data_IF_994435065810
#
_entry.id   IF_994435065810
#
_cell.length_a   1.000
_cell.length_b   1.000
_cell.length_c   1.000
_cell.angle_alpha   90.00
_cell.angle_beta   90.00
_cell.angle_gamma   90.00
#
_symmetry.space_group_name_H-M   'P 1'
#
loop_
_entity.id
_entity.type
_entity.pdbx_description
1 polymer ?
#
# COMPACT_ATOMS: atom_id res chain seq x y z
N UNK A 1 80.61 6.15 -23.35
CA UNK A 1 80.39 7.09 -22.94
C UNK A 1 78.99 7.37 -23.48
N UNK A 2 78.17 7.68 -22.65
CA UNK A 2 76.90 7.96 -22.06
C UNK A 2 76.61 9.34 -22.10
N UNK A 3 75.91 9.91 -23.13
CA UNK A 3 75.73 11.77 -23.30
C UNK A 3 75.21 11.99 -22.20
N UNK A 4 75.67 13.23 -21.96
CA UNK A 4 75.06 14.23 -20.56
C UNK A 4 73.69 14.05 -20.47
N UNK A 5 72.89 14.75 -21.70
CA UNK A 5 71.74 14.60 -21.88
C UNK A 5 70.74 13.89 -21.83
N UNK A 6 70.98 11.91 -21.93
CA UNK A 6 70.34 11.11 -21.50
C UNK A 6 69.98 10.93 -20.05
N UNK A 7 71.67 11.89 -19.04
CA UNK A 7 71.08 11.75 -17.51
C UNK A 7 69.84 12.67 -17.48
N UNK A 8 69.86 13.74 -17.91
CA UNK A 8 68.90 14.99 -17.19
C UNK A 8 67.20 14.60 -17.85
N UNK A 9 67.02 13.24 -18.71
CA UNK A 9 65.83 12.83 -18.79
C UNK A 9 65.37 11.87 -17.97
N UNK A 10 66.41 11.38 -17.77
CA UNK A 10 66.01 9.97 -16.82
C UNK A 10 66.30 10.42 -15.17
N UNK A 11 66.92 11.36 -14.84
CA UNK A 11 66.36 12.45 -13.20
C UNK A 11 65.14 13.30 -13.19
N UNK A 12 64.73 13.67 -14.26
CA UNK A 12 63.41 14.30 -14.08
C UNK A 12 62.31 13.66 -14.34
N UNK A 13 62.52 12.12 -15.09
CA UNK A 13 61.34 11.33 -14.95
C UNK A 13 61.74 10.23 -13.62
N UNK A 14 62.86 10.51 -12.94
CA UNK A 14 62.27 9.84 -11.48
C UNK A 14 61.57 10.66 -10.21
N UNK A 15 62.05 12.40 -10.70
CA UNK A 15 60.92 13.17 -9.98
C UNK A 15 59.88 13.06 -9.69
N UNK A 16 59.47 13.03 -10.56
CA UNK A 16 57.88 13.17 -11.33
C UNK A 16 57.29 11.29 -11.13
N UNK A 17 57.80 10.25 -10.78
CA UNK A 17 57.62 9.33 -10.39
C UNK A 17 56.95 9.04 -8.88
N UNK A 18 57.75 10.07 -8.02
CA UNK A 18 57.93 9.84 -6.33
C UNK A 18 56.86 10.93 -6.23
N UNK A 19 56.54 12.03 -6.67
CA UNK A 19 55.48 12.67 -6.61
C UNK A 19 53.83 12.18 -6.42
N UNK A 20 53.88 11.11 -7.46
CA UNK A 20 52.31 10.36 -7.82
C UNK A 20 51.96 9.42 -6.31
N UNK A 21 53.21 9.07 -5.55
CA UNK A 21 52.40 8.12 -4.90
C UNK A 21 52.75 8.35 -3.42
N UNK A 22 52.25 10.03 -3.46
CA UNK A 22 51.89 10.26 -1.99
C UNK A 22 50.65 10.93 -1.69
N UNK A 23 50.35 10.77 -2.89
CA UNK A 23 48.33 11.29 -2.73
C UNK A 23 47.72 10.50 -3.05
N UNK A 24 47.95 9.37 -2.75
CA UNK A 24 46.47 8.50 -2.46
C UNK A 24 46.12 7.89 -0.51
N UNK A 25 46.37 8.98 -0.14
CA UNK A 25 46.02 8.14 1.66
C UNK A 25 45.01 9.95 2.00
N UNK A 26 44.44 10.44 1.41
CA UNK A 26 43.39 11.28 2.35
C UNK A 26 42.00 11.38 1.45
N UNK A 27 41.65 9.73 1.30
CA UNK A 27 40.37 9.94 1.02
C UNK A 27 39.83 8.57 2.41
N UNK A 28 40.08 8.87 3.45
CA UNK A 28 39.05 8.54 4.08
C UNK A 28 38.05 9.54 4.46
N UNK A 29 37.38 8.87 3.42
CA UNK A 29 35.33 9.01 3.76
C UNK A 29 35.56 9.80 5.50
N UNK A 30 34.88 10.70 5.89
CA UNK A 30 33.76 11.08 6.20
C UNK A 30 32.59 10.91 6.03
N UNK A 31 32.18 9.38 6.04
CA UNK A 31 30.99 8.79 5.69
C UNK A 31 30.34 9.18 6.85
N UNK A 32 30.37 10.17 7.19
CA UNK A 32 28.97 10.88 8.29
C UNK A 32 28.43 10.37 7.84
N UNK A 33 27.95 9.61 9.43
CA UNK A 33 26.83 9.13 9.77
C UNK A 33 25.33 10.02 8.80
N UNK A 34 25.37 9.37 8.05
CA UNK A 34 23.34 9.01 8.04
C UNK A 34 23.06 8.49 9.01
N UNK A 35 22.26 9.20 9.57
CA UNK A 35 21.66 8.99 11.04
C UNK A 35 21.02 7.51 10.42
N UNK A 36 21.69 6.26 11.03
CA UNK A 36 20.84 4.93 10.51
C UNK A 36 19.71 5.44 11.68
N UNK A 37 18.34 5.93 11.24
CA UNK A 37 17.72 5.80 12.48
C UNK A 37 17.78 4.28 13.02
N UNK A 38 18.09 4.52 14.64
CA UNK A 38 18.22 3.67 15.02
C UNK A 38 16.84 2.23 14.41
N UNK A 39 17.19 1.68 13.83
CA UNK A 39 16.16 0.63 13.54
C UNK A 39 15.78 -0.07 15.05
N UNK A 40 14.55 0.59 15.86
CA UNK A 40 14.18 -0.53 17.17
C UNK A 40 14.38 -1.70 16.86
N UNK A 41 15.15 -2.73 16.87
CA UNK A 41 14.76 -3.81 16.91
C UNK A 41 14.26 -5.13 18.24
N UNK A 42 13.21 -4.51 18.54
CA UNK A 42 12.37 -4.70 20.18
C UNK A 42 11.44 -5.81 19.62
N UNK A 43 11.17 -6.44 20.36
CA UNK A 43 9.68 -7.82 20.20
C UNK A 43 8.54 -6.59 20.24
N UNK A 44 8.50 -5.42 19.55
CA UNK A 44 7.19 -4.67 19.88
C UNK A 44 6.32 -5.40 18.74
N UNK A 45 5.14 -5.64 19.23
CA UNK A 45 4.20 -5.54 18.27
C UNK A 45 3.13 -4.76 18.17
N UNK A 46 3.02 -4.90 16.78
CA UNK A 46 2.06 -3.73 15.64
C UNK A 46 0.89 -4.67 15.69
N UNK A 47 -0.37 -3.41 16.21
CA UNK A 47 -1.82 -3.73 15.57
C UNK A 47 -2.20 -2.70 14.26
N UNK A 48 -2.42 -3.45 13.30
CA UNK A 48 -2.93 -2.87 11.99
C UNK A 48 -3.99 -3.11 12.05
N UNK A 49 -5.00 -2.18 11.14
CA UNK A 49 -6.44 -1.91 11.32
C UNK A 49 -6.79 -1.51 9.73
N UNK A 50 -6.94 -2.20 8.64
CA UNK A 50 -7.04 -2.05 7.10
C UNK A 50 -8.87 -2.13 7.59
N UNK A 51 -8.99 -0.71 6.51
CA UNK A 51 -10.45 -0.26 6.37
C UNK A 51 -10.86 -0.15 4.78
N UNK A 52 -12.03 -1.63 4.38
CA UNK A 52 -12.38 -1.02 2.95
C UNK A 52 -13.77 -0.07 2.95
N UNK A 53 -13.63 0.68 2.42
CA UNK A 53 -14.88 1.82 2.08
C UNK A 53 -15.40 2.32 1.13
N UNK A 54 -16.53 1.40 0.45
CA UNK A 54 -16.99 2.05 -0.57
C UNK A 54 -17.48 3.45 -0.62
N UNK A 55 -17.29 3.94 -2.03
CA UNK A 55 -17.79 4.99 -2.28
C UNK A 55 -18.80 4.80 -3.90
N UNK A 56 -20.16 5.27 -3.13
CA UNK A 56 -20.68 5.62 -4.73
C UNK A 56 -21.79 6.80 -4.59
N UNK A 57 -22.59 7.03 -5.96
CA UNK A 57 -23.58 7.56 -5.88
C UNK A 57 -24.94 7.07 -6.08
N UNK A 58 -25.19 5.55 -6.00
CA UNK A 58 -26.15 4.87 -5.47
C UNK A 58 -26.38 4.87 -4.36
N UNK A 59 -27.68 5.11 -3.87
CA UNK A 59 -28.39 4.73 -3.03
C UNK A 59 -28.13 3.12 -1.90
N UNK A 60 -27.44 3.58 -0.95
CA UNK A 60 -27.18 2.44 -0.04
C UNK A 60 -27.26 2.48 1.64
N UNK A 61 -27.82 1.70 2.06
CA UNK A 61 -27.56 1.54 3.38
C UNK A 61 -25.86 1.98 3.93
N UNK A 62 -25.78 2.90 4.22
CA UNK A 62 -24.50 3.59 4.99
C UNK A 62 -23.79 2.95 6.19
N UNK A 63 -24.69 2.42 6.98
CA UNK A 63 -24.22 1.68 7.96
C UNK A 63 -23.56 2.44 9.19
N UNK A 64 -23.19 2.01 10.24
CA UNK A 64 -22.49 2.50 11.16
C UNK A 64 -21.14 2.72 10.85
N UNK A 65 -20.50 4.07 10.87
CA UNK A 65 -18.95 4.45 10.49
C UNK A 65 -18.53 4.35 12.26
N UNK A 66 -16.90 3.71 12.16
CA UNK A 66 -16.53 3.75 13.31
C UNK A 66 -16.14 5.33 13.53
N UNK A 67 -15.72 5.31 14.54
CA UNK A 67 -15.45 6.71 15.17
C UNK A 67 -14.02 7.22 14.47
N UNK A 68 -13.33 6.30 14.54
CA UNK A 68 -11.98 6.16 14.17
C UNK A 68 -11.79 6.95 12.65
N UNK A 69 -12.51 6.92 11.57
CA UNK A 69 -12.82 7.45 10.76
C UNK A 69 -13.20 8.98 10.02
N UNK A 70 -13.75 9.03 11.33
CA UNK A 70 -14.60 10.51 11.38
C UNK A 70 -13.80 11.40 10.38
N UNK A 71 -12.82 11.62 11.04
CA UNK A 71 -12.06 12.68 10.16
C UNK A 71 -11.45 12.00 8.69
N UNK A 72 -11.32 11.06 8.62
CA UNK A 72 -10.69 10.26 7.16
C UNK A 72 -12.47 10.91 5.76
N UNK A 73 -13.67 10.62 6.66
CA UNK A 73 -14.83 10.53 6.31
C UNK A 73 -14.79 11.86 5.65
N UNK A 74 -15.19 12.87 6.77
CA UNK A 74 -15.12 14.37 6.75
C UNK A 74 -14.49 14.43 5.33
N UNK A 75 -12.68 14.24 4.97
CA UNK A 75 -12.33 15.05 3.75
C UNK A 75 -12.53 14.25 2.96
N UNK A 76 -13.16 12.81 2.74
CA UNK A 76 -13.43 12.16 1.39
C UNK A 76 -15.10 12.83 0.88
N UNK A 77 -15.53 13.16 2.00
CA UNK A 77 -17.04 14.11 1.57
C UNK A 77 -16.77 15.23 0.59
N UNK A 78 -15.73 16.30 1.21
CA UNK A 78 -14.79 17.41 0.52
C UNK A 78 -14.60 17.34 -0.56
N UNK A 79 -14.06 16.10 -0.85
CA UNK A 79 -12.82 15.94 -1.56
C UNK A 79 -13.03 14.85 -2.82
N UNK A 80 -13.83 14.32 -2.94
CA UNK A 80 -14.72 12.86 -3.55
C UNK A 80 -16.06 13.73 -3.85
N UNK A 81 -16.44 12.82 -5.23
CA UNK A 81 -17.89 13.74 -5.64
C UNK A 81 -18.74 12.10 -5.56
N UNK A 82 -18.27 12.07 -4.61
CA UNK A 82 -19.65 10.68 -4.09
C UNK A 82 -20.80 10.99 -3.38
N UNK A 83 -21.82 11.07 -3.19
CA UNK A 83 -23.13 11.27 -2.35
C UNK A 83 -22.96 9.69 -0.96
N UNK A 84 -22.84 8.74 -1.06
CA UNK A 84 -23.03 7.85 0.12
C UNK A 84 -21.59 6.82 -0.22
N UNK A 85 -21.44 6.53 0.95
CA UNK A 85 -19.74 6.16 1.88
C UNK A 85 -20.81 4.70 2.97
N UNK A 86 -19.75 3.96 2.57
CA UNK A 86 -19.80 2.63 3.18
C UNK A 86 -19.19 2.37 4.15
N UNK A 87 -18.94 1.28 4.55
CA UNK A 87 -17.62 0.36 5.56
C UNK A 87 -17.93 -1.11 5.26
N UNK A 88 -17.30 -1.59 3.97
CA UNK A 88 -16.92 -2.89 3.18
C UNK A 88 -16.81 -3.19 4.00
N UNK A 89 -15.33 -3.26 5.00
CA UNK A 89 -14.55 -4.33 5.33
C UNK A 89 -14.12 -3.53 6.72
N UNK A 90 -13.51 -4.32 7.87
CA UNK A 90 -12.50 -3.95 8.59
C UNK A 90 -12.00 -5.19 9.28
N UNK A 91 -10.36 -5.18 8.89
CA UNK A 91 -9.60 -6.32 9.24
C UNK A 91 -8.73 -5.96 9.74
N UNK A 92 -8.36 -6.15 11.46
CA UNK A 92 -7.22 -5.82 12.25
C UNK A 92 -6.58 -7.59 12.17
N UNK A 93 -5.38 -7.18 12.24
CA UNK A 93 -4.26 -7.71 12.25
C UNK A 93 -2.79 -7.54 13.09
N UNK A 94 -2.24 -8.17 13.40
CA UNK A 94 -0.87 -8.03 14.36
C UNK A 94 0.32 -8.81 13.43
N UNK A 95 1.66 -7.82 13.99
CA UNK A 95 2.86 -8.14 13.26
C UNK A 95 4.03 -7.70 14.24
N UNK A 96 4.90 -8.23 13.96
CA UNK A 96 5.97 -7.77 14.73
C UNK A 96 6.71 -6.30 13.76
N UNK A 97 7.05 -5.55 14.95
CA UNK A 97 8.31 -4.38 14.23
C UNK A 97 9.36 -5.33 13.35
N UNK A 98 8.99 -4.49 12.04
CA UNK A 98 10.54 -4.92 11.12
C UNK A 98 9.87 -6.35 10.74
N UNK A 99 8.44 -6.59 10.92
CA UNK A 99 7.68 -7.87 10.21
C UNK A 99 6.81 -7.58 9.23
N UNK A 100 6.95 -8.55 8.41
CA UNK A 100 6.19 -8.94 7.25
C UNK A 100 4.60 -9.64 7.22
N UNK A 101 3.98 -8.56 6.72
CA UNK A 101 2.18 -9.01 6.97
C UNK A 101 2.22 -9.08 5.25
N UNK A 102 1.14 -10.39 5.06
CA UNK A 102 0.78 -10.60 4.02
C UNK A 102 -0.34 -11.06 4.36
N UNK A 103 -1.36 -11.39 3.76
CA UNK A 103 -2.97 -11.81 4.02
C UNK A 103 -3.82 -12.02 3.06
N UNK A 104 -4.72 -13.29 2.75
CA UNK A 104 -5.76 -13.27 1.75
C UNK A 104 -7.05 -13.41 2.04
N UNK A 105 -7.60 -13.05 1.77
CA UNK A 105 -9.59 -13.55 2.52
C UNK A 105 -10.61 -13.78 1.13
N UNK A 106 -11.48 -13.87 1.47
CA UNK A 106 -12.54 -14.40 0.68
C UNK A 106 -13.52 -13.68 1.25
N UNK A 107 -14.25 -12.88 0.58
CA UNK A 107 -15.52 -11.91 0.88
C UNK A 107 -16.54 -11.39 0.18
N UNK A 108 -17.84 -11.11 0.43
CA UNK A 108 -18.59 -10.56 -0.16
C UNK A 108 -18.37 -9.45 -0.97
N UNK A 109 -18.70 -9.42 -2.57
CA UNK A 109 -18.62 -8.92 -3.42
C UNK A 109 -19.19 -7.29 -2.65
N UNK A 110 -18.01 -6.07 -3.22
CA UNK A 110 -18.14 -4.83 -2.40
C UNK A 110 -19.22 -3.91 -3.02
N UNK A 111 -19.77 -4.49 -4.44
CA UNK A 111 -20.52 -3.40 -5.53
C UNK A 111 -21.81 -4.33 -5.46
N UNK A 112 -21.96 -5.50 -5.22
CA UNK A 112 -23.47 -5.88 -5.79
C UNK A 112 -24.19 -5.30 -4.60
N UNK A 113 -25.47 -4.20 -4.99
CA UNK A 113 -25.80 -3.96 -4.12
C UNK A 113 -27.32 -5.36 -3.71
N UNK A 114 -27.97 -4.90 -2.35
CA UNK A 114 -28.45 -5.39 -1.55
C UNK A 114 -29.44 -6.11 -2.46
N UNK A 115 -29.50 -6.08 -3.49
CA UNK A 115 -30.88 -6.54 -4.18
C UNK A 115 -31.08 -8.25 -4.36
N UNK A 116 -29.97 -8.74 -4.10
CA UNK A 116 -30.26 -10.41 -4.39
C UNK A 116 -28.61 -11.30 -3.45
N UNK A 117 -29.06 -11.31 -2.31
CA UNK A 117 -28.31 -12.30 -0.97
C UNK A 117 -27.58 -13.22 -1.93
N UNK A 118 -28.44 -13.94 -2.80
CA UNK A 118 -28.49 -15.71 -3.34
C UNK A 118 -27.32 -14.95 -4.69
N UNK A 119 -26.95 -14.01 -5.23
CA UNK A 119 -26.08 -13.62 -5.87
C UNK A 119 -24.97 -13.34 -5.71
N UNK A 120 -24.85 -12.96 -4.37
CA UNK A 120 -23.41 -12.23 -3.59
C UNK A 120 -22.87 -13.43 -2.96
N UNK A 121 -23.62 -14.46 -2.74
CA UNK A 121 -22.82 -15.79 -2.35
C UNK A 121 -22.10 -16.53 -2.97
N UNK A 122 -23.10 -16.13 -4.78
CA UNK A 122 -22.64 -16.76 -5.60
C UNK A 122 -21.27 -16.44 -6.48
N UNK A 123 -20.54 -15.30 -6.09
CA UNK A 123 -19.62 -14.61 -6.73
C UNK A 123 -19.00 -13.50 -6.03
N UNK A 124 -18.08 -14.38 -5.10
CA UNK A 124 -17.21 -13.79 -3.52
C UNK A 124 -16.03 -12.82 -4.65
N UNK A 125 -15.86 -12.25 -3.69
CA UNK A 125 -14.45 -11.28 -4.15
C UNK A 125 -13.10 -11.77 -3.37
N UNK A 126 -11.89 -12.02 -4.09
CA UNK A 126 -10.81 -12.38 -3.84
C UNK A 126 -9.82 -10.98 -3.39
N UNK A 127 -9.06 -10.84 -1.97
CA UNK A 127 -8.32 -9.90 -1.70
C UNK A 127 -7.29 -10.20 -1.33
N UNK A 128 -6.74 -9.67 -1.09
CA UNK A 128 -5.20 -9.53 -0.77
C UNK A 128 -4.86 -8.58 -0.41
N UNK A 129 -3.44 -8.21 1.32
CA UNK A 129 -3.48 -7.50 1.84
C UNK A 129 -1.62 -7.67 2.37
N UNK A 130 -0.33 -7.02 1.64
CA UNK A 130 0.44 -6.72 2.52
C UNK A 130 1.39 -5.54 2.53
N UNK A 131 2.19 -5.50 3.33
CA UNK A 131 3.45 -4.70 3.94
C UNK A 131 4.45 -5.52 4.43
N UNK A 132 5.58 -4.42 4.06
CA UNK A 132 6.65 -4.25 5.33
C UNK A 132 6.50 -3.04 6.55
N UNK A 133 6.35 -3.43 7.45
CA UNK A 133 5.64 -2.73 8.74
C UNK A 133 6.67 -2.79 9.91
N UNK A 134 7.29 -1.10 9.69
CA UNK A 134 8.10 -0.70 11.50
C UNK A 134 7.39 0.68 11.78
N UNK A 135 8.28 0.62 13.03
CA UNK A 135 8.48 1.46 13.89
C UNK A 135 9.35 2.45 13.35
N UNK A 136 9.05 3.97 13.32
CA UNK A 136 10.50 5.17 13.38
C UNK A 136 10.15 6.41 14.21
N UNK A 137 11.08 7.16 13.95
CA UNK A 137 10.86 8.31 14.45
C UNK A 137 10.69 9.47 13.20
N UNK A 138 10.34 10.45 13.24
CA UNK A 138 9.87 11.87 12.15
C UNK A 138 11.40 12.50 12.46
N UNK A 139 11.37 13.59 11.75
CA UNK A 139 12.76 14.59 11.66
C UNK A 139 12.52 15.57 13.32
N UNK A 140 10.70 15.29 13.86
CA UNK A 140 10.69 16.20 14.99
C UNK A 140 10.56 15.67 15.85
N UNK A 141 10.96 14.32 16.13
CA UNK A 141 11.05 13.31 17.43
C UNK A 141 9.77 12.49 17.46
N UNK A 142 8.76 12.34 16.42
CA UNK A 142 7.60 12.09 17.09
C UNK A 142 7.48 10.22 16.32
N UNK A 143 6.84 9.69 17.04
CA UNK A 143 6.75 8.17 16.78
C UNK A 143 6.02 8.52 15.46
N UNK A 144 6.13 7.49 14.30
CA UNK A 144 5.26 7.11 13.31
C UNK A 144 5.78 5.88 12.71
N UNK A 145 4.55 5.09 12.43
CA UNK A 145 4.49 3.56 11.60
C UNK A 145 4.89 3.93 10.33
N UNK A 146 5.90 3.28 9.67
CA UNK A 146 6.12 3.11 8.03
C UNK A 146 5.55 1.76 7.19
N UNK A 147 5.12 1.69 6.70
CA UNK A 147 4.40 0.51 5.57
C UNK A 147 5.14 0.61 4.52
N UNK A 148 6.72 -0.15 4.24
CA UNK A 148 7.14 -0.23 3.10
C UNK A 148 6.32 -0.90 2.32
N UNK A 149 6.06 -1.35 0.68
CA UNK A 149 5.56 -2.13 -0.22
C UNK A 149 4.24 -2.70 0.03
N UNK A 150 3.57 -1.43 0.64
CA UNK A 150 2.20 -1.48 0.99
C UNK A 150 1.61 -1.36 -0.76
N UNK A 151 1.03 -2.91 -0.61
CA UNK A 151 -0.14 -4.00 -1.41
C UNK A 151 -1.34 -4.25 -1.19
N UNK A 152 -2.43 -3.37 -1.60
CA UNK A 152 -3.65 -4.25 -1.71
C UNK A 152 -3.83 -4.13 -2.97
N UNK A 153 -4.94 -5.70 -3.36
CA UNK A 153 -5.24 -6.16 -4.62
C UNK A 153 -6.70 -6.51 -4.29
N UNK A 154 -7.33 -6.42 -5.22
CA UNK A 154 -8.95 -7.33 -5.50
C UNK A 154 -9.34 -7.26 -6.58
N UNK A 155 -9.82 -8.88 -6.19
CA UNK A 155 -10.52 -9.54 -7.79
C UNK A 155 -11.94 -9.57 -7.61
N UNK A 156 -12.50 -8.52 -7.95
CA UNK A 156 -14.41 -7.67 -7.73
C UNK A 156 -14.52 -8.83 -9.16
N UNK A 157 -16.46 -8.91 -8.47
CA UNK A 157 -17.72 -9.92 -9.47
C UNK A 157 -18.12 -8.31 -9.73
N UNK A 158 -18.03 -7.96 -11.13
CA UNK A 158 -18.94 -7.21 -11.78
C UNK A 158 -20.08 -7.61 -12.91
N UNK A 159 -21.19 -7.44 -12.60
CA UNK A 159 -22.31 -7.45 -13.62
C UNK A 159 -22.00 -6.75 -15.06
N UNK A 160 -22.05 -7.72 -15.73
CA UNK A 160 -21.96 -7.07 -16.92
C UNK A 160 -22.80 -6.79 -17.91
N UNK A 161 -24.23 -7.89 -17.67
CA UNK A 161 -25.72 -7.82 -18.14
C UNK A 161 -26.24 -9.24 -17.78
N UNK A 162 -27.40 -9.66 -18.37
CA UNK A 162 -28.31 -10.53 -17.86
C UNK A 162 -28.11 -11.27 -19.67
N UNK A 163 -28.22 -12.59 -19.14
CA UNK A 163 -28.32 -13.77 -20.51
C UNK A 163 -29.80 -14.80 -20.18
N UNK A 164 -30.62 -14.23 -21.39
CA UNK A 164 -32.05 -15.24 -20.70
C UNK A 164 -31.63 -16.63 -21.44
N UNK A 165 -31.53 -17.78 -20.51
CA UNK A 165 -31.44 -18.86 -20.81
C UNK A 165 -32.86 -19.58 -21.09
N UNK A 166 -33.32 -20.13 -22.24
CA UNK A 166 -34.56 -20.88 -22.42
C UNK A 166 -34.33 -22.29 -21.99
N UNK A 167 -34.78 -23.07 -20.82
CA UNK A 167 -34.84 -24.03 -20.72
C UNK A 167 -36.48 -24.54 -20.38
N UNK A 168 -36.01 -25.15 -21.67
CA UNK A 168 -37.87 -26.29 -22.12
C UNK A 168 -38.82 -26.72 -21.03
N UNK A 169 -37.93 -26.90 -19.86
CA UNK A 169 -38.42 -27.38 -18.34
C UNK A 169 -38.86 -26.75 -17.25
N UNK A 170 -37.79 -25.38 -17.53
CA UNK A 170 -37.95 -24.56 -16.67
C UNK A 170 -38.19 -23.15 -16.80
N UNK A 171 -38.48 -23.09 -18.12
CA UNK A 171 -38.65 -21.64 -18.89
C UNK A 171 -37.93 -20.81 -19.29
N UNK A 172 -37.89 -19.28 -19.04
CA UNK A 172 -37.44 -18.16 -19.64
C UNK A 172 -36.41 -18.05 -17.71
N UNK A 173 -35.05 -18.14 -17.54
CA UNK A 173 -34.66 -17.58 -16.45
C UNK A 173 -33.42 -16.90 -17.06
N UNK A 174 -33.63 -15.34 -16.26
CA UNK A 174 -32.98 -14.78 -16.80
C UNK A 174 -31.06 -15.24 -15.31
N UNK A 175 -30.07 -15.29 -15.97
CA UNK A 175 -29.24 -15.26 -15.28
C UNK A 175 -28.01 -14.29 -15.57
N UNK A 176 -27.31 -13.60 -14.55
CA UNK A 176 -26.57 -12.65 -14.73
C UNK A 176 -25.26 -12.75 -15.22
N UNK A 177 -25.03 -12.47 -15.79
CA UNK A 177 -23.05 -12.62 -16.42
C UNK A 177 -22.37 -11.45 -15.59
N UNK A 178 -21.19 -12.14 -14.89
CA UNK A 178 -20.17 -11.73 -14.22
C UNK A 178 -18.98 -12.18 -14.60
N UNK A 179 -18.16 -10.80 -14.66
CA UNK A 179 -16.51 -10.79 -15.09
C UNK A 179 -16.13 -10.43 -13.77
N UNK A 180 -15.05 -10.87 -13.65
CA UNK A 180 -14.20 -10.24 -12.38
C UNK A 180 -12.95 -9.53 -13.07
N UNK A 181 -12.92 -8.21 -12.58
CA UNK A 181 -12.15 -7.00 -12.57
C UNK A 181 -10.77 -7.00 -11.44
N UNK A 182 -9.62 -6.75 -12.03
CA UNK A 182 -8.90 -6.64 -11.20
C UNK A 182 -8.60 -5.60 -10.69
N UNK A 183 -8.39 -4.76 -9.44
CA UNK A 183 -7.99 -3.53 -8.97
C UNK A 183 -6.97 -3.52 -7.89
N UNK A 184 -6.29 -2.90 -7.38
CA UNK A 184 -5.43 -3.01 -6.71
C UNK A 184 -4.18 -1.77 -6.68
N UNK A 185 -3.49 -1.52 -5.78
CA UNK A 185 -2.50 -0.45 -5.33
C UNK A 185 -1.06 -0.55 -4.79
N UNK A 186 -0.34 0.08 -5.07
CA UNK A 186 1.16 -0.41 -4.65
C UNK A 186 2.01 1.03 -4.21
N UNK A 187 2.42 1.41 -2.86
CA UNK A 187 2.84 2.46 -2.53
C UNK A 187 3.47 2.31 -1.19
N UNK A 188 4.30 3.31 -1.20
CA UNK A 188 4.63 3.71 0.55
C UNK A 188 4.45 4.09 1.47
N UNK A 189 3.82 4.19 2.80
CA UNK A 189 2.69 4.96 3.27
C UNK A 189 3.73 5.11 5.07
N UNK A 190 3.60 6.76 5.69
CA UNK A 190 4.09 6.84 6.83
C UNK A 190 2.71 7.64 7.43
N UNK A 191 2.55 7.31 8.86
CA UNK A 191 1.71 7.46 9.36
C UNK A 191 2.23 7.90 10.87
N UNK A 192 1.26 8.82 11.43
CA UNK A 192 1.60 8.53 12.96
C UNK A 192 0.47 7.47 13.66
N UNK A 193 1.22 6.98 14.66
CA UNK A 193 0.82 5.87 15.52
C UNK A 193 -0.74 6.09 15.49
N UNK A 194 -1.37 5.16 15.33
CA UNK A 194 -3.30 5.36 15.89
C UNK A 194 -4.05 6.23 14.80
N UNK A 195 -3.37 7.04 14.06
CA UNK A 195 -4.06 7.84 13.20
C UNK A 195 -4.47 7.13 11.56
N UNK A 196 -5.19 7.02 11.27
CA UNK A 196 -5.69 6.30 10.04
C UNK A 196 -5.41 7.28 8.94
N UNK A 197 -4.86 6.75 8.07
CA UNK A 197 -4.65 7.89 6.76
C UNK A 197 -4.82 6.82 5.25
N UNK A 198 -5.39 7.43 4.40
CA UNK A 198 -6.10 6.81 3.28
C UNK A 198 -4.57 6.38 2.27
N UNK A 199 -4.80 5.29 1.82
CA UNK A 199 -3.62 4.45 0.98
C UNK A 199 -3.91 4.68 -0.18
N UNK A 200 -5.19 4.88 -0.91
CA UNK A 200 -5.78 5.17 -1.88
C UNK A 200 -7.00 4.95 -2.50
N UNK A 201 -7.23 5.66 -3.82
CA UNK A 201 -8.73 5.32 -4.19
C UNK A 201 -9.06 4.53 -5.36
N UNK A 202 -9.87 3.01 -5.59
CA UNK A 202 -9.85 2.48 -6.64
C UNK A 202 -10.90 2.46 -7.15
N UNK A 203 -10.90 2.89 -8.32
CA UNK A 203 -12.54 2.87 -9.40
C UNK A 203 -12.02 1.43 -9.62
N UNK A 204 -13.62 1.16 -9.57
CA UNK A 204 -14.08 -0.47 -9.63
C UNK A 204 -15.46 -0.08 -10.96
N UNK A 205 -15.86 -0.88 -11.65
CA UNK A 205 -16.90 -1.55 -12.58
C UNK A 205 -17.28 0.24 -13.35
N UNK A 206 -17.82 0.03 -14.24
CA UNK A 206 -18.73 0.46 -15.33
C UNK A 206 -19.81 1.82 -14.60
N UNK A 207 -19.65 1.69 -13.57
CA UNK A 207 -20.72 2.82 -12.78
C UNK A 207 -19.80 3.43 -11.79
N UNK A 208 -18.82 4.00 -11.99
CA UNK A 208 -17.48 4.48 -11.65
C UNK A 208 -17.85 4.36 -10.02
N UNK A 209 -18.26 3.59 -9.28
CA UNK A 209 -17.66 3.27 -7.78
C UNK A 209 -16.18 3.28 -7.67
N UNK A 210 -16.33 3.77 -6.55
CA UNK A 210 -14.74 3.30 -5.85
C UNK A 210 -14.44 2.93 -4.67
N UNK A 211 -13.41 1.90 -4.35
CA UNK A 211 -12.70 1.56 -3.29
C UNK A 211 -11.91 2.59 -2.52
N UNK A 212 -12.09 2.90 -1.06
CA UNK A 212 -10.97 3.28 -0.66
C UNK A 212 -10.28 2.60 0.37
N UNK A 213 -9.06 2.61 0.59
CA UNK A 213 -8.55 2.06 1.53
C UNK A 213 -7.69 3.12 2.14
N UNK A 214 -8.53 2.30 3.80
CA UNK A 214 -7.46 3.21 4.15
C UNK A 214 -6.99 2.43 5.41
N UNK A 215 -5.85 3.33 6.02
CA UNK A 215 -5.24 1.97 6.97
C UNK A 215 -4.51 2.76 8.53
N UNK A 216 -4.70 1.92 9.80
CA UNK A 216 -3.81 2.70 10.88
C UNK A 216 -2.91 1.46 11.40
N UNK A 217 -2.00 1.41 12.30
CA UNK A 217 -1.48 1.18 12.95
C UNK A 217 -0.71 1.80 14.01
N UNK A 218 -0.77 0.77 15.09
CA UNK A 218 -0.82 1.45 16.67
C UNK A 218 0.44 0.37 17.42
N UNK A 219 0.81 0.73 18.36
CA UNK A 219 1.87 -0.88 19.05
C UNK A 219 0.36 -1.54 19.75
N UNK A 220 0.26 -2.60 19.64
CA UNK A 220 -0.52 -3.38 20.58
C UNK A 220 0.39 -3.53 21.93
N UNK A 221 -1.25 -3.37 22.91
CA UNK A 221 -0.87 -3.48 23.99
C UNK A 221 -0.94 -4.48 24.90
#
# INVERSE_FOLDING_TARGET
>A
MISIKTYRVLLVGLACAIVFTAASSVFCQDQSSLSRAAIRDDDTNLETQLYLILATNREIDEGKIPPALDSIMKRLRESLPFKHYSVAGTFLNRVKNNGRLDVSWVGSPFLLSSASSAAALSNPSFNQFGALIRLATDGNGNDIVRMNEFRFGAKVPIITGQVTTTNAALGVTPVSQVVYESVGLHTDISMREGAPVIAGTLHVGPQGDAIIVAISARRAN
#
